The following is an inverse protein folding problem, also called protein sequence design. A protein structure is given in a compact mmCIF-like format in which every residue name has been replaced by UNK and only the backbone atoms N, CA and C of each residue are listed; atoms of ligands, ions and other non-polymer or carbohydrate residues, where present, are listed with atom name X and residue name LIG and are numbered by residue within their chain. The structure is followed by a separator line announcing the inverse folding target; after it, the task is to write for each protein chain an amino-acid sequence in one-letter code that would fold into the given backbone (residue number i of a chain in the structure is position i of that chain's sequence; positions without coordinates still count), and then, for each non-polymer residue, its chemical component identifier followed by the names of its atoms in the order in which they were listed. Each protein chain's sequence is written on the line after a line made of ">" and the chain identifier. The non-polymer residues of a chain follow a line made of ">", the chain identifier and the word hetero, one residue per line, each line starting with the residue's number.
data_IF_702116952807
#
_entry.id   IF_702116952807
#
_cell.length_a   1.000
_cell.length_b   1.000
_cell.length_c   1.000
_cell.angle_alpha   90.00
_cell.angle_beta   90.00
_cell.angle_gamma   90.00
#
_symmetry.space_group_name_H-M   'P 1'
#
loop_
_entity.id
_entity.type
_entity.pdbx_description
1 polymer ?
#
# COMPACT_ATOMS: atom_id res chain seq x y z
N UNK A 1 -22.92 -9.10 -21.87
CA UNK A 1 -22.36 -7.78 -22.60
C UNK A 1 -20.77 -8.55 -22.20
N UNK A 2 -19.88 -9.18 -23.29
CA UNK A 2 -18.77 -8.84 -23.05
C UNK A 2 -18.23 -7.83 -23.43
N UNK A 3 -17.86 -7.44 -22.02
CA UNK A 3 -16.88 -6.21 -21.62
C UNK A 3 -15.40 -6.57 -21.47
N UNK A 4 -15.14 -7.33 -22.05
CA UNK A 4 -13.60 -8.14 -21.77
C UNK A 4 -12.44 -6.90 -22.29
N UNK A 5 -12.79 -5.65 -23.07
CA UNK A 5 -11.56 -5.20 -23.78
C UNK A 5 -10.97 -3.79 -22.61
N UNK A 6 -10.17 -4.21 -22.00
CA UNK A 6 -9.90 -3.19 -20.92
C UNK A 6 -8.63 -2.75 -21.96
N UNK A 7 -8.93 -0.78 -22.41
CA UNK A 7 -7.71 -0.02 -22.93
C UNK A 7 -7.53 1.12 -22.11
N UNK A 8 -5.95 0.70 -21.15
CA UNK A 8 -5.31 1.90 -20.31
C UNK A 8 -5.67 3.24 -20.63
N UNK A 9 -5.96 4.27 -19.46
CA UNK A 9 -6.57 5.21 -19.60
C UNK A 9 -5.15 6.14 -20.55
N UNK A 10 -3.67 5.91 -19.84
CA UNK A 10 -2.54 6.60 -20.72
C UNK A 10 -2.78 6.28 -21.95
N UNK A 11 -3.80 5.19 -22.60
CA UNK A 11 -3.75 5.14 -24.53
C UNK A 11 -4.73 5.54 -25.12
N UNK A 12 -5.79 6.43 -24.00
CA UNK A 12 -6.72 6.65 -24.61
C UNK A 12 -6.52 8.10 -25.56
N UNK A 13 -7.21 8.30 -26.82
CA UNK A 13 -7.11 9.20 -27.81
C UNK A 13 -7.95 10.19 -27.73
N UNK A 14 -8.01 11.53 -28.09
CA UNK A 14 -9.02 12.55 -28.67
C UNK A 14 -9.77 11.86 -29.56
N UNK A 15 -11.41 12.41 -29.13
CA UNK A 15 -12.49 12.27 -30.41
C UNK A 15 -12.95 10.99 -30.65
N UNK A 16 -12.66 9.82 -29.50
CA UNK A 16 -13.01 8.34 -29.77
C UNK A 16 -13.99 8.32 -28.63
N UNK A 17 -14.81 7.07 -28.83
CA UNK A 17 -15.71 6.29 -27.86
C UNK A 17 -14.72 5.28 -27.65
N UNK A 18 -15.29 5.17 -26.29
CA UNK A 18 -14.66 3.91 -25.43
C UNK A 18 -15.59 3.19 -24.31
N UNK A 19 -15.96 1.92 -24.40
CA UNK A 19 -16.94 1.60 -23.66
C UNK A 19 -16.64 0.20 -22.94
N UNK A 20 -16.11 0.93 -21.44
CA UNK A 20 -15.46 -0.34 -20.95
C UNK A 20 -15.90 0.10 -19.36
N UNK A 21 -15.17 -0.58 -18.56
CA UNK A 21 -15.57 -0.77 -16.82
C UNK A 21 -13.91 0.39 -16.15
N UNK A 22 -14.54 1.28 -15.41
CA UNK A 22 -13.59 1.87 -15.09
C UNK A 22 -13.75 2.33 -13.22
N UNK A 23 -12.61 2.21 -12.54
CA UNK A 23 -12.57 2.33 -11.32
C UNK A 23 -12.70 4.50 -11.36
N UNK A 24 -13.66 4.66 -10.55
CA UNK A 24 -14.20 6.04 -9.97
C UNK A 24 -13.51 6.16 -9.23
N UNK A 25 -11.97 6.99 -8.95
CA UNK A 25 -11.74 7.50 -8.14
C UNK A 25 -11.89 9.58 -7.24
N UNK A 26 -12.73 9.76 -7.99
CA UNK A 26 -13.73 11.47 -7.00
C UNK A 26 -14.50 10.96 -7.84
N UNK A 27 -15.26 11.61 -7.16
CA UNK A 27 -17.19 12.29 -7.81
C UNK A 27 -17.52 13.67 -6.69
N UNK A 28 -17.63 14.79 -7.86
CA UNK A 28 -18.30 15.91 -7.27
C UNK A 28 -19.70 16.40 -8.07
N UNK A 29 -20.62 16.31 -6.48
CA UNK A 29 -21.93 16.42 -7.02
C UNK A 29 -22.33 17.81 -6.22
N UNK A 30 -22.96 18.40 -6.73
CA UNK A 30 -23.87 19.52 -5.82
C UNK A 30 -25.02 19.64 -6.62
N UNK A 31 -26.36 20.21 -5.86
CA UNK A 31 -27.80 20.36 -6.27
C UNK A 31 -27.78 21.69 -7.32
N UNK A 32 -26.67 22.44 -7.17
CA UNK A 32 -26.31 23.86 -7.96
C UNK A 32 -25.67 23.61 -9.25
N UNK A 33 -25.07 22.55 -9.13
CA UNK A 33 -24.63 21.78 -11.09
C UNK A 33 -25.67 21.61 -11.40
N UNK A 34 -26.28 22.43 -12.48
CA UNK A 34 -27.21 22.40 -13.32
C UNK A 34 -26.91 22.86 -14.86
N UNK A 35 -26.95 22.10 -15.94
CA UNK A 35 -26.69 22.92 -16.92
C UNK A 35 -27.99 24.57 -17.50
N UNK A 36 -27.23 25.11 -18.32
CA UNK A 36 -28.49 26.37 -18.76
C UNK A 36 -29.75 25.95 -18.96
N UNK A 37 -30.41 24.11 -19.61
CA UNK A 37 -31.23 23.45 -19.96
C UNK A 37 -31.60 22.81 -18.31
N UNK A 38 -30.98 23.22 -17.09
CA UNK A 38 -31.50 22.40 -16.37
C UNK A 38 -31.41 20.96 -15.94
N UNK A 39 -30.64 20.28 -16.58
CA UNK A 39 -30.18 19.05 -16.43
C UNK A 39 -28.71 18.88 -15.42
N UNK A 40 -29.08 18.39 -14.57
CA UNK A 40 -28.10 17.86 -13.61
C UNK A 40 -26.65 17.10 -14.16
N UNK A 41 -25.71 17.32 -13.60
CA UNK A 41 -24.54 16.93 -14.22
C UNK A 41 -23.11 16.64 -12.66
N UNK A 42 -22.01 15.68 -12.55
CA UNK A 42 -21.53 15.43 -12.09
C UNK A 42 -20.51 15.41 -12.61
N UNK A 43 -19.37 16.02 -12.27
CA UNK A 43 -17.56 16.34 -12.49
C UNK A 43 -17.21 14.74 -11.80
N UNK A 44 -16.38 14.02 -12.34
CA UNK A 44 -15.97 12.69 -12.11
C UNK A 44 -14.40 12.50 -12.79
N UNK A 45 -13.67 11.77 -11.76
CA UNK A 45 -12.88 11.23 -12.38
C UNK A 45 -12.33 10.01 -12.60
N UNK A 46 -11.83 9.29 -13.62
CA UNK A 46 -11.98 7.80 -13.47
C UNK A 46 -10.14 7.28 -13.56
N UNK A 47 -9.97 6.35 -13.05
CA UNK A 47 -8.68 5.91 -12.64
C UNK A 47 -8.51 4.62 -13.18
N UNK A 48 -6.95 4.24 -13.59
CA UNK A 48 -6.68 3.03 -13.46
C UNK A 48 -5.19 3.10 -13.19
N UNK A 49 -4.13 1.90 -13.30
CA UNK A 49 -2.71 1.87 -12.47
C UNK A 49 -1.97 3.00 -13.52
N UNK A 50 -2.25 3.48 -15.22
CA UNK A 50 -1.74 3.95 -16.28
C UNK A 50 -1.90 5.59 -16.02
N UNK A 51 -3.03 5.95 -15.41
CA UNK A 51 -3.61 7.32 -15.14
C UNK A 51 -4.99 7.07 -15.02
N UNK A 52 -5.17 9.29 -14.91
CA UNK A 52 -6.20 9.36 -14.40
C UNK A 52 -6.98 10.69 -15.61
N UNK A 53 -8.40 10.47 -15.90
CA UNK A 53 -8.80 11.63 -17.07
C UNK A 53 -10.43 12.16 -16.12
N UNK A 54 -10.02 12.96 -16.23
CA UNK A 54 -11.33 13.77 -15.30
C UNK A 54 -12.73 14.09 -16.92
N UNK A 55 -13.73 14.04 -15.94
CA UNK A 55 -14.99 14.58 -17.19
C UNK A 55 -16.02 14.61 -16.84
N UNK A 56 -17.24 14.51 -17.24
CA UNK A 56 -18.50 15.46 -16.88
C UNK A 56 -19.66 14.05 -17.44
N UNK A 57 -20.49 13.47 -16.40
CA UNK A 57 -21.53 12.96 -16.18
C UNK A 57 -22.70 13.78 -16.57
N UNK A 58 -23.79 13.35 -17.36
CA UNK A 58 -24.93 14.47 -17.65
C UNK A 58 -25.95 13.34 -17.45
N UNK A 59 -27.35 14.01 -16.78
CA UNK A 59 -27.95 13.47 -16.17
C UNK A 59 -27.77 12.23 -14.85
N UNK A 60 -26.92 12.71 -14.24
CA UNK A 60 -26.02 11.96 -12.88
C UNK A 60 -27.67 11.72 -12.18
N UNK A 61 -27.05 10.42 -12.07
CA UNK A 61 -27.74 9.67 -11.12
C UNK A 61 -27.01 9.37 -9.45
N UNK A 62 -27.47 9.49 -8.36
CA UNK A 62 -27.14 9.70 -7.34
C UNK A 62 -26.13 8.20 -6.78
N UNK A 63 -25.75 7.23 -7.30
CA UNK A 63 -25.57 5.96 -7.37
C UNK A 63 -24.11 5.37 -7.44
N UNK A 64 -23.20 6.41 -7.92
CA UNK A 64 -21.68 6.60 -8.20
C UNK A 64 -21.53 6.79 -6.95
N UNK A 65 -20.20 6.48 -6.31
CA UNK A 65 -19.48 6.93 -5.26
C UNK A 65 -18.25 6.57 -5.59
N UNK A 66 -16.67 7.23 -4.60
CA UNK A 66 -15.76 6.98 -4.84
C UNK A 66 -15.31 5.37 -4.43
N UNK A 67 -14.24 5.00 -5.00
CA UNK A 67 -13.70 3.54 -4.70
C UNK A 67 -14.68 2.75 -5.48
N UNK A 68 -15.88 2.77 -6.11
CA UNK A 68 -16.38 2.07 -6.92
C UNK A 68 -16.07 1.67 -8.41
N UNK A 69 -16.65 0.27 -8.95
CA UNK A 69 -16.09 0.32 -10.25
C UNK A 69 -17.80 0.14 -11.43
N UNK A 70 -17.68 1.03 -12.60
CA UNK A 70 -18.77 1.34 -13.39
C UNK A 70 -18.14 0.69 -14.97
N UNK A 71 -19.07 -0.25 -15.45
CA UNK A 71 -19.39 0.35 -16.69
C UNK A 71 -19.71 1.20 -17.38
N UNK A 72 -18.65 2.04 -18.01
CA UNK A 72 -18.93 3.72 -18.55
C UNK A 72 -18.50 3.67 -20.09
N UNK A 73 -19.69 4.04 -20.86
CA UNK A 73 -19.25 4.60 -22.13
C UNK A 73 -19.03 5.90 -22.35
N UNK A 74 -18.11 6.55 -22.38
CA UNK A 74 -17.47 7.93 -22.49
C UNK A 74 -16.86 8.38 -23.95
N UNK A 75 -17.28 9.83 -24.20
CA UNK A 75 -16.61 9.87 -25.64
C UNK A 75 -15.73 11.12 -24.76
N UNK A 76 -14.25 10.79 -25.64
CA UNK A 76 -13.16 11.72 -25.34
C UNK A 76 -12.99 13.15 -26.05
N UNK A 77 -12.71 13.94 -25.50
CA UNK A 77 -12.18 15.21 -26.02
C UNK A 77 -11.13 16.44 -25.75
N UNK A 78 -10.13 17.09 -26.48
CA UNK A 78 -9.40 17.81 -25.91
C UNK A 78 -10.14 19.22 -25.40
N UNK A 79 -9.77 19.58 -24.16
CA UNK A 79 -9.96 20.68 -24.12
C UNK A 79 -9.12 21.52 -22.84
N UNK A 80 -8.45 22.43 -23.04
CA UNK A 80 -7.58 23.41 -22.64
C UNK A 80 -6.24 22.60 -22.69
N UNK A 81 -6.32 21.55 -23.94
CA UNK A 81 -4.45 20.79 -23.63
C UNK A 81 -4.58 19.27 -23.34
N UNK A 82 -5.83 19.26 -22.20
CA UNK A 82 -5.53 17.98 -21.74
C UNK A 82 -7.02 17.54 -22.11
N UNK A 83 -6.40 15.60 -22.14
CA UNK A 83 -7.55 14.69 -22.49
C UNK A 83 -9.17 14.77 -21.02
N UNK A 84 -9.96 15.17 -21.54
CA UNK A 84 -11.56 15.39 -20.95
C UNK A 84 -12.44 13.81 -21.19
N UNK A 85 -13.19 13.49 -21.06
CA UNK A 85 -14.47 12.19 -20.92
C UNK A 85 -15.23 13.22 -20.35
N UNK A 86 -16.54 12.66 -21.63
CA UNK A 86 -18.12 13.56 -21.38
C UNK A 86 -18.65 11.65 -21.33
N UNK A 87 -20.05 11.67 -20.94
CA UNK A 87 -20.75 10.27 -20.36
C UNK A 87 -22.30 11.02 -20.40
N UNK A 88 -23.37 10.10 -21.05
CA UNK A 88 -24.68 10.19 -20.36
C UNK A 88 -24.84 9.43 -19.07
N UNK A 89 -25.44 9.48 -18.42
CA UNK A 89 -25.85 9.21 -17.14
C UNK A 89 -26.31 7.47 -17.09
N UNK A 90 -27.25 7.60 -18.29
CA UNK A 90 -27.64 6.42 -18.74
C UNK A 90 -26.48 5.51 -19.33
N UNK A 91 -25.46 5.20 -19.44
CA UNK A 91 -24.90 5.14 -19.94
C UNK A 91 -23.26 4.64 -18.80
N UNK A 92 -23.98 4.72 -17.65
CA UNK A 92 -23.33 4.01 -16.25
C UNK A 92 -23.82 3.11 -15.90
N UNK A 93 -23.31 2.29 -15.54
CA UNK A 93 -24.10 0.81 -14.95
C UNK A 93 -22.92 0.37 -13.88
N UNK A 94 -23.22 0.54 -12.81
CA UNK A 94 -22.63 0.62 -11.39
C UNK A 94 -21.93 -1.18 -11.10
N UNK A 95 -21.00 -1.63 -11.25
CA UNK A 95 -20.77 -3.04 -10.26
C UNK A 95 -20.87 -3.22 -8.73
N UNK A 96 -21.68 -4.42 -9.27
CA UNK A 96 -21.84 -5.15 -7.77
C UNK A 96 -20.35 -5.63 -7.02
N UNK A 97 -19.41 -6.15 -7.93
CA UNK A 97 -18.26 -6.86 -7.32
C UNK A 97 -17.01 -5.92 -8.67
N UNK A 98 -15.86 -6.01 -8.02
CA UNK A 98 -14.72 -5.61 -8.36
C UNK A 98 -14.78 -6.45 -9.65
N UNK A 99 -14.00 -6.25 -11.14
CA UNK A 99 -14.06 -6.66 -12.13
C UNK A 99 -12.54 -7.82 -11.92
N UNK A 100 -12.57 -9.20 -13.04
CA UNK A 100 -11.76 -10.01 -12.51
C UNK A 100 -9.81 -9.60 -12.95
N UNK A 101 -9.95 -8.53 -13.64
CA UNK A 101 -8.70 -7.85 -13.51
C UNK A 101 -8.60 -6.39 -13.07
N UNK A 102 -9.05 -6.68 -11.75
CA UNK A 102 -8.95 -5.66 -10.56
C UNK A 102 -7.55 -4.93 -10.75
N UNK A 103 -6.20 -5.37 -10.87
CA UNK A 103 -4.78 -5.06 -11.08
C UNK A 103 -4.50 -4.04 -12.36
N UNK A 104 -5.30 -3.87 -13.29
CA UNK A 104 -4.86 -2.74 -13.94
C UNK A 104 -5.98 -1.85 -13.65
N UNK A 105 -6.75 -1.70 -12.80
CA UNK A 105 -7.55 -0.44 -11.79
C UNK A 105 -6.33 0.02 -10.86
N UNK A 106 -6.51 -0.61 -10.40
CA UNK A 106 -5.30 -0.48 -8.68
C UNK A 106 -4.19 -1.19 -8.73
N UNK A 107 -3.31 -0.48 -8.28
CA UNK A 107 -2.11 -1.69 -7.65
C UNK A 107 -2.16 -2.41 -6.83
N UNK A 108 -1.58 -3.82 -7.01
CA UNK A 108 -1.30 -4.82 -6.28
C UNK A 108 -1.27 -5.41 -6.37
N UNK A 109 -1.00 -6.62 -5.44
CA UNK A 109 0.07 -7.76 -5.26
C UNK A 109 -0.84 -9.12 -5.55
N UNK A 110 -0.96 -9.98 -6.56
CA UNK A 110 -1.71 -11.19 -6.89
C UNK A 110 -1.27 -11.92 -5.76
N UNK A 111 -3.02 -12.81 -5.76
CA UNK A 111 -2.77 -13.51 -4.59
C UNK A 111 -2.17 -14.45 -4.56
N UNK A 112 -0.99 -15.36 -5.40
CA UNK A 112 -0.17 -15.81 -5.18
C UNK A 112 1.10 -15.71 -4.61
N UNK A 113 1.32 -14.38 -4.96
CA UNK A 113 2.37 -13.32 -4.58
C UNK A 113 1.95 -13.31 -3.23
N UNK A 114 1.43 -12.97 -2.68
CA UNK A 114 1.08 -12.67 -1.62
C UNK A 114 0.68 -13.78 -0.33
N UNK A 115 0.92 -14.79 -0.80
CA UNK A 115 0.80 -15.88 -0.43
C UNK A 115 2.14 -16.52 -0.23
N UNK A 116 2.84 -16.21 -1.25
CA UNK A 116 4.44 -16.33 -0.84
C UNK A 116 5.03 -15.64 -0.21
N UNK A 117 4.97 -14.42 -0.10
CA UNK A 117 5.19 -13.10 0.88
C UNK A 117 5.07 -13.58 2.33
N UNK A 118 4.19 -14.03 2.52
CA UNK A 118 3.17 -14.40 3.73
C UNK A 118 4.19 -16.00 4.63
N UNK A 119 4.29 -16.73 3.45
CA UNK A 119 4.86 -17.55 3.57
C UNK A 119 6.24 -17.77 3.87
N UNK A 120 6.94 -16.45 3.39
CA UNK A 120 8.65 -16.27 3.70
C UNK A 120 8.40 -15.66 5.08
N UNK A 121 7.43 -14.77 5.67
CA UNK A 121 7.34 -14.00 6.90
C UNK A 121 7.01 -15.26 7.95
N UNK A 122 6.76 -16.36 7.29
CA UNK A 122 6.43 -18.14 8.53
C UNK A 122 7.90 -18.27 8.86
N UNK A 123 8.59 -18.66 7.67
CA UNK A 123 10.14 -18.72 7.69
C UNK A 123 10.73 -18.12 8.27
N UNK A 124 11.06 -16.64 8.07
CA UNK A 124 11.90 -16.04 8.72
C UNK A 124 11.22 -16.15 10.54
N UNK A 125 10.37 -16.60 11.05
CA UNK A 125 9.90 -16.37 11.99
C UNK A 125 10.22 -17.72 12.62
N UNK A 126 10.11 -18.86 11.96
CA UNK A 126 10.77 -19.84 12.18
C UNK A 126 12.30 -19.65 12.68
N UNK A 127 13.29 -19.09 11.82
CA UNK A 127 14.76 -18.98 11.78
C UNK A 127 14.65 -18.28 13.31
N UNK A 128 13.92 -17.87 13.57
CA UNK A 128 14.36 -17.01 15.02
C UNK A 128 14.86 -17.92 16.05
N UNK A 129 16.04 -17.47 16.65
CA UNK A 129 16.57 -18.61 17.54
C UNK A 129 16.27 -18.23 19.01
N UNK A 130 16.46 -16.63 19.79
CA UNK A 130 15.54 -16.35 21.09
C UNK A 130 14.48 -16.51 21.00
N UNK A 131 14.48 -17.08 21.81
CA UNK A 131 13.12 -17.77 22.58
C UNK A 131 11.58 -16.70 22.78
N UNK A 132 12.11 -15.37 23.23
CA UNK A 132 11.38 -14.40 23.72
C UNK A 132 10.48 -13.99 22.47
N UNK A 133 11.85 -13.63 21.52
CA UNK A 133 11.27 -12.84 20.38
C UNK A 133 10.80 -13.43 19.31
N UNK A 134 10.80 -15.27 19.45
CA UNK A 134 10.33 -16.23 18.72
C UNK A 134 8.53 -16.13 19.18
N UNK A 135 8.22 -16.12 20.43
CA UNK A 135 7.19 -16.75 21.20
C UNK A 135 5.77 -15.13 21.23
N UNK A 136 6.81 -13.86 20.95
CA UNK A 136 6.25 -12.37 20.48
C UNK A 136 5.66 -12.40 19.19
N UNK A 137 6.74 -13.19 18.59
CA UNK A 137 6.27 -13.05 16.79
C UNK A 137 5.21 -13.87 16.39
N UNK A 138 5.35 -15.78 17.27
CA UNK A 138 4.57 -16.84 16.91
C UNK A 138 2.74 -15.66 17.74
N UNK A 139 2.99 -15.24 18.32
CA UNK A 139 1.74 -14.52 19.06
C UNK A 139 1.21 -13.47 18.31
N UNK A 140 2.14 -12.37 17.38
CA UNK A 140 1.82 -11.87 16.90
C UNK A 140 1.13 -12.58 15.60
N UNK A 141 1.70 -13.56 15.00
CA UNK A 141 0.77 -14.04 13.33
C UNK A 141 -0.67 -14.90 14.11
N UNK A 142 -0.27 -15.61 15.30
CA UNK A 142 -1.25 -17.06 14.98
C UNK A 142 -2.28 -15.92 16.38
N UNK A 143 -2.50 -14.82 17.03
CA UNK A 143 -3.01 -14.50 18.18
C UNK A 143 -3.84 -12.99 17.06
N UNK A 144 -3.15 -11.90 17.00
CA UNK A 144 -3.71 -11.08 16.52
C UNK A 144 -3.43 -10.50 14.93
N UNK A 145 -3.28 -12.01 14.00
CA UNK A 145 -3.35 -12.29 12.95
C UNK A 145 -2.50 -11.13 11.90
N UNK A 146 -1.27 -11.05 12.33
CA UNK A 146 0.01 -9.99 11.86
C UNK A 146 0.05 -10.42 10.67
N UNK A 147 -0.27 -11.61 9.69
CA UNK A 147 0.02 -11.78 8.35
C UNK A 147 -0.59 -11.04 7.66
N UNK A 148 -2.05 -11.20 8.18
CA UNK A 148 -3.43 -10.50 7.61
C UNK A 148 -3.52 -8.91 7.62
N UNK A 149 -3.04 -8.57 8.95
CA UNK A 149 -2.47 -6.95 9.06
C UNK A 149 -1.73 -6.56 7.85
N UNK A 150 -0.99 -7.73 7.39
CA UNK A 150 0.51 -6.93 6.19
C UNK A 150 -0.16 -7.23 5.26
N UNK A 151 -1.52 -7.87 4.61
CA UNK A 151 -1.62 -8.16 3.71
C UNK A 151 -2.68 -7.17 3.35
N UNK A 152 -3.16 -6.50 4.14
CA UNK A 152 -4.15 -5.36 3.81
C UNK A 152 -3.75 -4.49 4.11
N UNK A 153 -2.70 -4.13 4.16
CA UNK A 153 -2.32 -2.86 4.37
C UNK A 153 -1.27 -2.21 3.78
N UNK A 154 -1.60 -0.89 3.15
CA UNK A 154 -0.41 -0.08 2.64
C UNK A 154 0.66 -0.01 2.86
N UNK A 155 1.89 0.06 2.45
CA UNK A 155 3.59 1.34 2.75
C UNK A 155 3.27 2.72 2.24
N UNK A 156 2.88 3.23 2.93
CA UNK A 156 2.33 4.92 2.70
C UNK A 156 1.23 5.29 1.94
N UNK A 157 0.39 6.31 1.92
CA UNK A 157 -0.32 6.87 1.53
C UNK A 157 -0.14 7.16 -0.05
N UNK A 158 0.88 7.60 -0.27
CA UNK A 158 1.11 7.48 -1.67
C UNK A 158 2.47 6.66 -2.21
N UNK A 159 3.02 6.97 -3.68
CA UNK A 159 4.16 6.35 -3.73
C UNK A 159 4.20 4.41 -4.39
N UNK A 160 4.91 4.09 -4.46
CA UNK A 160 5.11 2.54 -5.08
C UNK A 160 4.18 1.71 -4.22
N UNK A 161 4.52 1.63 -3.42
CA UNK A 161 3.65 0.66 -1.91
C UNK A 161 2.61 1.19 -1.40
N UNK A 162 1.74 2.12 -2.04
CA UNK A 162 0.42 2.65 -1.51
C UNK A 162 -0.51 1.53 -1.99
N UNK A 163 -0.24 0.50 -2.05
CA UNK A 163 -1.48 -0.29 -2.07
C UNK A 163 -1.77 -1.83 -1.26
N UNK A 164 -2.74 -2.38 -1.08
CA UNK A 164 -2.99 -3.44 -0.66
C UNK A 164 -2.30 -4.50 -0.54
N UNK A 165 -1.89 -4.98 0.47
CA UNK A 165 0.04 -5.93 0.80
C UNK A 165 1.11 -5.16 0.41
N UNK A 166 1.14 -3.57 0.17
CA UNK A 166 2.25 -2.97 0.17
C UNK A 166 3.21 -3.06 1.58
N UNK A 167 2.72 -3.41 2.20
CA UNK A 167 3.37 -3.53 3.76
C UNK A 167 3.73 -4.55 4.04
N UNK A 168 3.54 -5.98 3.78
CA UNK A 168 3.68 -7.30 3.32
C UNK A 168 4.95 -7.23 2.39
N UNK A 169 4.70 -6.52 0.98
CA UNK A 169 6.24 -7.10 0.17
C UNK A 169 7.22 -5.83 0.68
N UNK A 170 6.98 -4.59 1.71
CA UNK A 170 7.75 -4.04 2.06
C UNK A 170 8.48 -4.57 2.94
N UNK A 171 7.70 -5.14 3.84
CA UNK A 171 8.42 -6.09 5.03
C UNK A 171 9.38 -6.96 4.60
N UNK A 172 8.68 -7.89 3.97
CA UNK A 172 9.76 -8.98 3.78
C UNK A 172 11.07 -8.41 3.13
N UNK A 173 11.00 -7.09 2.00
CA UNK A 173 12.44 -6.56 1.52
C UNK A 173 13.16 -6.03 2.13
N UNK A 174 12.48 -5.68 3.59
CA UNK A 174 13.41 -4.76 4.71
C UNK A 174 14.17 -5.78 5.25
N UNK A 175 13.02 -7.44 5.57
CA UNK A 175 14.34 -8.48 5.95
C UNK A 175 15.08 -8.93 5.19
N UNK A 176 14.69 -9.04 4.27
CA UNK A 176 15.72 -9.96 3.56
C UNK A 176 17.30 -9.10 3.36
N UNK A 177 16.95 -7.57 3.40
CA UNK A 177 18.46 -6.69 3.51
C UNK A 177 18.60 -6.62 5.02
N UNK A 178 18.19 -6.71 5.63
CA UNK A 178 18.86 -7.02 7.30
C UNK A 178 19.44 -8.06 7.39
N UNK A 179 19.09 -9.06 7.14
CA UNK A 179 19.60 -10.55 6.89
C UNK A 179 20.54 -10.66 6.15
N UNK A 180 21.24 -10.11 5.42
CA UNK A 180 22.06 -9.48 4.44
C UNK A 180 23.08 -8.90 5.30
N UNK A 181 22.75 -7.69 5.79
CA UNK A 181 23.78 -6.82 6.89
C UNK A 181 23.95 -7.36 8.15
N UNK A 182 23.31 -8.19 8.20
CA UNK A 182 23.57 -9.04 9.67
C UNK A 182 24.62 -9.99 9.48
N UNK A 183 24.45 -10.67 8.47
CA UNK A 183 25.33 -11.81 7.74
C UNK A 183 26.79 -11.36 7.82
N UNK A 184 26.80 -9.89 7.16
CA UNK A 184 28.35 -9.17 7.02
C UNK A 184 28.40 -8.48 8.52
N UNK A 185 27.83 -8.26 9.14
CA UNK A 185 28.24 -7.92 10.76
C UNK A 185 28.41 -9.35 11.63
N UNK A 186 27.90 -10.79 11.24
CA UNK A 186 28.47 -11.51 11.64
C UNK A 186 30.08 -11.95 11.06
N UNK A 187 30.27 -11.80 9.92
CA UNK A 187 31.65 -12.08 9.75
C UNK A 187 32.83 -11.31 10.11
N UNK A 188 32.40 -9.77 10.61
CA UNK A 188 33.20 -9.24 11.26
C UNK A 188 33.32 -9.30 12.48
N UNK A 189 32.75 -10.20 13.24
CA UNK A 189 32.80 -10.58 14.89
C UNK A 189 32.44 -9.62 15.71
N UNK A 190 31.11 -8.72 14.93
CA UNK A 190 30.20 -7.53 15.55
C UNK A 190 29.14 -8.36 16.54
N UNK A 191 29.18 -8.02 17.62
CA UNK A 191 27.84 -8.78 18.54
C UNK A 191 27.03 -8.11 18.21
N UNK A 192 25.89 -8.82 17.89
CA UNK A 192 24.33 -8.12 17.83
C UNK A 192 23.46 -9.49 18.12
N UNK A 193 22.02 -8.58 18.37
CA UNK A 193 21.20 -9.93 18.31
C UNK A 193 20.15 -10.23 17.02
N UNK A 194 20.42 -11.35 16.33
CA UNK A 194 19.42 -11.45 15.00
C UNK A 194 18.15 -11.63 15.04
N UNK A 195 17.84 -12.03 15.97
CA UNK A 195 16.35 -12.59 16.40
C UNK A 195 15.77 -10.73 17.17
N UNK A 196 16.24 -9.99 17.39
CA UNK A 196 16.06 -8.60 17.42
C UNK A 196 15.58 -7.72 16.33
N UNK A 197 16.77 -7.68 15.01
CA UNK A 197 16.77 -7.25 13.84
C UNK A 197 15.44 -7.95 13.34
N UNK A 198 14.91 -9.70 13.21
CA UNK A 198 14.07 -9.74 12.70
C UNK A 198 13.11 -9.34 13.30
N UNK A 199 12.79 -9.35 14.68
CA UNK A 199 11.08 -8.72 15.38
C UNK A 199 11.24 -7.43 14.64
N UNK A 200 12.12 -6.77 15.00
CA UNK A 200 11.97 -5.26 14.68
C UNK A 200 11.63 -4.48 12.86
N UNK A 201 12.10 -6.18 12.20
CA UNK A 201 11.83 -5.92 10.31
C UNK A 201 10.16 -5.86 10.50
N UNK A 202 9.95 -6.69 11.26
CA UNK A 202 8.22 -7.40 11.09
C UNK A 202 7.42 -6.47 11.57
N UNK A 203 7.59 -5.95 12.93
CA UNK A 203 7.05 -5.12 14.07
C UNK A 203 6.84 -3.18 13.61
N UNK A 204 8.75 -2.77 12.93
CA UNK A 204 8.62 -1.28 13.16
C UNK A 204 7.59 -0.52 12.04
N UNK A 205 6.74 -0.76 11.02
CA UNK A 205 6.00 -0.31 10.24
C UNK A 205 4.45 -0.94 10.45
N UNK A 206 4.25 -1.76 11.63
CA UNK A 206 2.75 -2.53 11.60
C UNK A 206 1.96 -1.25 11.95
N UNK A 207 2.09 0.34 12.54
CA UNK A 207 1.41 1.22 12.66
C UNK A 207 0.56 1.54 11.30
N UNK A 208 1.08 1.65 9.62
CA UNK A 208 0.26 1.71 8.55
C UNK A 208 -1.04 0.99 8.65
N UNK A 209 -0.89 -0.50 9.20
CA UNK A 209 -2.46 -0.88 9.72
C UNK A 209 -2.82 -0.42 10.30
N UNK A 210 -3.26 0.13 11.48
CA UNK A 210 -3.78 0.77 12.51
C UNK A 210 -4.20 2.41 12.17
N UNK A 211 -3.11 3.35 10.97
CA UNK A 211 -3.61 4.19 11.03
C UNK A 211 -3.86 4.60 9.43
N UNK A 212 -4.22 3.41 8.32
CA UNK A 212 -4.67 3.53 7.52
C UNK A 212 -5.98 2.84 7.69
N UNK A 213 -6.55 2.86 6.22
CA UNK A 213 -8.00 1.87 6.01
C UNK A 213 -8.02 1.54 4.41
N UNK A 214 -8.27 0.44 3.52
CA UNK A 214 -9.35 0.65 2.07
C UNK A 214 -10.77 1.09 2.42
N UNK A 215 -11.11 1.70 1.57
CA UNK A 215 -12.40 1.89 1.74
C UNK A 215 -13.01 1.42 -0.12
N UNK A 216 -13.36 -0.22 -0.22
CA UNK A 216 -13.34 -0.49 -1.61
C UNK A 216 -11.97 -0.37 -1.70
N UNK A 217 -11.13 -0.06 -3.01
CA UNK A 217 -9.40 -0.11 -3.18
C UNK A 217 -9.05 1.32 -3.46
N UNK A 218 -9.98 1.88 -2.21
CA UNK A 218 -9.65 3.40 -2.69
C UNK A 218 -8.84 3.44 -1.01
N UNK A 219 -7.61 4.06 -0.76
CA UNK A 219 -6.32 4.12 0.57
C UNK A 219 -6.94 5.59 0.73
N UNK A 220 -7.66 5.49 2.10
CA UNK A 220 -7.70 6.38 3.27
C UNK A 220 -6.99 6.59 4.52
N UNK A 221 -6.30 7.94 5.01
CA UNK A 221 -5.62 7.17 6.28
C UNK A 221 -6.83 7.53 7.46
N UNK A 222 -6.78 7.62 8.81
CA UNK A 222 -8.03 7.37 9.78
C UNK A 222 -6.84 8.01 10.67
N UNK A 223 -8.55 8.68 11.31
CA UNK A 223 -7.62 9.70 12.19
C UNK A 223 -6.63 9.52 13.19
N UNK A 224 -6.25 8.58 13.55
CA UNK A 224 -4.88 7.96 14.18
C UNK A 224 -3.51 8.27 13.21
N UNK A 225 -4.19 8.27 11.77
CA UNK A 225 -2.92 8.96 11.06
C UNK A 225 -2.26 10.47 11.70
N UNK A 226 -2.95 11.31 11.83
CA UNK A 226 -2.78 12.55 11.74
C UNK A 226 -2.62 12.91 13.60
N UNK A 227 -3.58 12.38 14.52
CA UNK A 227 -3.57 12.30 15.67
C UNK A 227 -1.66 11.47 16.62
N UNK A 228 -1.29 10.39 15.80
CA UNK A 228 -0.75 9.52 16.43
C UNK A 228 0.74 9.79 15.59
N UNK A 229 0.48 9.51 13.59
CA UNK A 229 1.51 9.67 13.24
C UNK A 229 2.06 7.58 13.36
N UNK A 230 2.36 7.18 12.36
CA UNK A 230 3.01 5.96 11.85
C UNK A 230 3.72 5.45 13.07
N UNK A 231 4.89 5.71 13.62
CA UNK A 231 6.28 5.15 14.49
C UNK A 231 5.18 5.06 15.95
N UNK A 232 4.18 6.20 16.40
CA UNK A 232 3.86 5.81 17.61
C UNK A 232 2.19 4.77 17.61
N UNK A 233 2.34 4.95 16.04
CA UNK A 233 0.72 3.66 16.09
C UNK A 233 1.68 2.23 16.60
N UNK A 234 3.11 2.14 15.67
CA UNK A 234 3.52 0.39 15.72
C UNK A 234 4.14 0.35 17.20
N UNK A 235 4.44 1.46 17.66
CA UNK A 235 4.71 1.60 19.19
C UNK A 235 3.52 0.81 19.95
N UNK A 236 2.43 1.49 19.68
CA UNK A 236 1.31 0.96 20.48
C UNK A 236 0.63 -1.10 20.35
N UNK A 237 0.93 -0.96 19.68
CA UNK A 237 1.03 -2.04 18.57
C UNK A 237 1.68 -3.05 19.32
N UNK A 238 3.22 -2.91 19.39
CA UNK A 238 3.77 -3.62 20.26
C UNK A 238 3.78 -3.95 21.46
N UNK A 239 3.49 -2.38 22.08
CA UNK A 239 3.21 -2.63 24.06
C UNK A 239 1.59 -3.49 24.03
N UNK A 240 0.50 -3.34 23.37
CA UNK A 240 -0.31 -3.79 23.22
C UNK A 240 -0.10 -6.16 22.99
N UNK A 241 1.16 -6.33 21.68
CA UNK A 241 1.35 -7.77 21.44
C UNK A 241 2.03 -7.88 22.50
N UNK A 242 2.87 -7.17 23.82
CA UNK A 242 3.94 -7.65 24.77
C UNK A 242 3.00 -8.28 25.78
N UNK A 243 1.91 -7.37 26.25
CA UNK A 243 1.00 -7.38 27.25
C UNK A 243 -0.06 -8.57 26.98
N UNK A 244 -0.64 -8.38 25.54
CA UNK A 244 -1.37 -9.87 25.29
C UNK A 244 -0.12 -11.02 25.20
N UNK A 245 0.69 -11.25 24.90
CA UNK A 245 1.66 -12.52 24.94
C UNK A 245 2.20 -12.88 26.70
N UNK A 246 2.44 -12.09 27.11
CA UNK A 246 2.68 -12.09 28.50
C UNK A 246 1.33 -12.96 29.21
N UNK A 247 -0.05 -12.47 29.02
CA UNK A 247 -1.51 -12.99 29.61
C UNK A 247 -1.49 -14.24 29.08
N UNK A 248 -1.21 -14.44 27.70
CA UNK A 248 -1.81 -15.30 27.13
C UNK A 248 -0.88 -16.68 27.43
N UNK A 249 0.40 -16.60 27.51
CA UNK A 249 1.45 -17.71 27.15
C UNK A 249 1.89 -17.55 28.68
N UNK A 250 1.16 -17.00 29.74
CA UNK A 250 2.27 -16.96 31.17
C UNK A 250 3.46 -16.62 31.55
N UNK A 251 4.66 -16.24 30.17
CA UNK A 251 5.82 -16.04 29.50
C UNK A 251 6.18 -14.22 30.58
N UNK A 252 7.14 -14.80 31.47
CA UNK A 252 8.20 -13.09 31.69
C UNK A 252 8.25 -12.76 30.29
N UNK A 253 8.62 -11.67 29.86
CA UNK A 253 9.29 -10.95 28.76
C UNK A 253 10.60 -10.08 29.35
N UNK A 254 11.69 -10.30 29.61
CA UNK A 254 12.47 -9.33 30.13
C UNK A 254 12.60 -7.95 29.91
N UNK A 255 12.76 -6.85 30.66
CA UNK A 255 12.43 -5.56 30.55
C UNK A 255 13.41 -4.47 29.20
N UNK A 256 14.36 -4.90 29.15
CA UNK A 256 15.71 -4.86 28.08
C UNK A 256 15.21 -5.44 26.84
N UNK A 257 14.57 -5.92 27.12
CA UNK A 257 14.06 -7.17 25.36
C UNK A 257 12.83 -5.94 24.94
N UNK A 258 12.13 -6.09 25.69
CA UNK A 258 10.88 -4.82 25.14
C UNK A 258 11.03 -3.50 24.96
N UNK A 259 12.17 -3.05 25.65
CA UNK A 259 12.43 -1.48 25.31
C UNK A 259 13.44 -1.06 24.61
N UNK A 260 14.43 -2.39 23.61
CA UNK A 260 15.12 -2.52 22.36
C UNK A 260 14.01 -2.76 21.61
N UNK A 261 13.17 -3.71 21.48
CA UNK A 261 11.74 -3.45 20.58
C UNK A 261 11.08 -2.29 20.03
N UNK A 262 11.09 -1.58 21.05
CA UNK A 262 10.04 -0.60 21.31
C UNK A 262 11.16 0.55 20.47
N UNK A 263 11.90 0.30 20.71
CA UNK A 263 13.10 1.28 20.48
C UNK A 263 13.65 1.81 19.07
N UNK A 264 12.63 0.37 18.35
CA UNK A 264 13.09 0.14 16.66
C UNK A 264 12.10 1.24 15.78
N UNK A 265 10.93 1.75 16.82
CA UNK A 265 9.96 2.86 16.79
C UNK A 265 10.13 4.31 16.86
N UNK A 266 10.99 4.34 17.39
CA UNK A 266 11.61 5.76 17.61
C UNK A 266 12.32 6.54 16.58
N UNK A 267 12.41 7.72 16.57
CA UNK A 267 13.36 8.50 15.91
C UNK A 267 14.96 8.14 16.69
N UNK A 268 15.38 8.52 17.28
CA UNK A 268 16.90 8.18 18.12
C UNK A 268 16.74 6.72 18.25
N UNK A 269 17.67 5.92 17.68
CA UNK A 269 17.64 4.30 17.44
C UNK A 269 19.21 4.36 17.90
N UNK A 270 19.14 3.43 19.13
CA UNK A 270 20.39 3.71 19.85
C UNK A 270 21.30 1.96 19.61
N UNK A 271 20.29 1.54 19.07
CA UNK A 271 21.04 -0.15 19.48
C UNK A 271 21.28 -0.33 17.76
N UNK A 272 22.47 -1.25 17.49
CA UNK A 272 23.24 -1.58 16.31
C UNK A 272 22.24 -2.37 15.10
N UNK A 273 21.17 -3.49 16.24
CA UNK A 273 19.97 -4.22 15.47
C UNK A 273 19.63 -3.09 14.71
N UNK A 274 18.57 -1.95 15.29
CA UNK A 274 17.97 -0.72 15.12
C UNK A 274 18.21 0.22 13.78
N UNK A 275 19.78 -0.22 14.20
CA UNK A 275 20.41 0.94 12.85
C UNK A 275 20.19 -0.22 11.43
N UNK A 276 20.66 -1.56 11.85
CA UNK A 276 20.74 -2.42 11.03
C UNK A 276 18.91 -2.40 9.82
N UNK A 277 18.02 -2.39 11.07
CA UNK A 277 16.58 -2.56 10.41
C UNK A 277 16.79 -1.24 9.61
N UNK A 278 17.00 -0.23 10.16
CA UNK A 278 16.45 1.14 9.67
C UNK A 278 17.15 1.49 8.51
N UNK A 279 18.70 0.98 8.28
CA UNK A 279 19.23 1.01 6.86
C UNK A 279 18.75 0.17 5.65
N UNK A 280 18.21 -0.85 6.32
CA UNK A 280 17.72 -2.46 5.32
C UNK A 280 16.16 -1.91 4.67
N UNK A 281 15.55 -1.12 5.90
CA UNK A 281 14.27 0.02 5.41
C UNK A 281 14.47 1.23 4.33
N UNK A 282 15.38 1.75 4.83
CA UNK A 282 15.40 2.68 4.02
C UNK A 282 15.96 2.17 2.71
N UNK A 283 17.08 0.98 2.28
CA UNK A 283 17.03 0.11 0.96
C UNK A 283 16.41 -0.67 0.43
N UNK A 284 15.05 -1.03 1.24
CA UNK A 284 13.69 -1.38 0.74
C UNK A 284 13.20 -0.32 -0.70
N UNK A 285 13.00 0.69 0.40
CA UNK A 285 12.09 2.23 -0.01
C UNK A 285 12.54 2.44 -1.42
N UNK A 286 14.39 2.40 -1.51
CA UNK A 286 14.70 2.83 -2.34
C UNK A 286 14.73 1.77 -4.34
N UNK A 287 14.77 0.40 -3.70
CA UNK A 287 14.32 -0.70 -4.46
C UNK A 287 13.08 -0.52 -4.81
N UNK A 288 12.35 -0.40 -4.23
CA UNK A 288 10.22 -0.46 -4.41
C UNK A 288 10.57 0.93 -4.90
N UNK A 289 10.69 1.73 -4.90
CA UNK A 289 10.59 3.35 -5.38
C UNK A 289 11.55 3.26 -6.68
N UNK A 290 12.43 2.22 -7.22
CA UNK A 290 12.78 2.04 -8.68
C UNK A 290 12.65 1.57 -9.89
N UNK A 291 11.77 0.37 -8.79
CA UNK A 291 11.04 -0.31 -9.33
C UNK A 291 9.35 -0.24 -9.99
N UNK A 292 8.91 0.21 -9.42
CA UNK A 292 7.90 1.04 -9.65
C UNK A 292 7.82 2.10 -10.87
N UNK A 293 9.44 2.58 -10.80
CA UNK A 293 9.58 4.00 -12.00
C UNK A 293 9.84 3.28 -13.11
N UNK A 294 10.76 2.26 -12.98
CA UNK A 294 10.52 0.99 -14.09
C UNK A 294 9.92 0.79 -15.20
N UNK A 295 8.70 0.28 -14.31
CA UNK A 295 7.56 -0.12 -14.54
C UNK A 295 6.84 0.65 -15.66
N UNK A 296 6.53 2.20 -14.72
CA UNK A 296 6.49 3.30 -15.82
C UNK A 296 7.08 3.34 -17.22
N UNK A 297 7.98 2.96 -17.51
CA UNK A 297 9.10 2.85 -18.86
C UNK A 297 9.56 4.55 -18.64
N UNK A 298 9.64 4.99 -18.29
CA UNK A 298 10.75 6.00 -17.61
C UNK A 298 11.93 5.80 -17.46
N UNK A 299 12.60 5.69 -19.05
CA UNK A 299 13.99 5.85 -18.81
C UNK A 299 15.02 6.70 -19.23
N UNK A 300 16.27 7.45 -18.21
CA UNK A 300 17.17 8.54 -18.38
C UNK A 300 16.17 9.69 -17.88
N UNK A 301 15.60 9.48 -16.78
CA UNK A 301 14.72 10.51 -16.36
C UNK A 301 15.15 10.63 -14.83
N UNK A 302 14.83 11.87 -13.98
CA UNK A 302 15.31 12.19 -12.69
C UNK A 302 13.83 12.00 -12.26
N UNK A 303 13.17 11.58 -11.01
CA UNK A 303 11.72 10.95 -10.04
C UNK A 303 12.88 11.12 -9.22
N UNK A 304 12.22 12.11 -8.36
CA UNK A 304 12.12 12.72 -6.65
C UNK A 304 14.14 12.48 -6.45
N UNK A 305 14.87 12.81 -7.04
CA UNK A 305 15.78 12.83 -6.59
C UNK A 305 16.55 11.37 -7.05
N UNK A 306 16.37 10.62 -7.87
CA UNK A 306 16.48 9.46 -8.23
C UNK A 306 16.48 9.43 -9.27
N UNK A 307 17.86 9.36 -10.30
CA UNK A 307 18.12 8.83 -11.49
C UNK A 307 17.77 7.40 -12.59
N UNK A 308 16.62 7.29 -12.78
CA UNK A 308 16.42 6.08 -13.28
C UNK A 308 17.23 5.53 -14.62
N UNK A 309 18.08 4.82 -15.12
CA UNK A 309 18.44 4.55 -16.59
C UNK A 309 19.37 3.92 -16.25
N UNK A 310 20.32 3.55 -17.64
CA UNK A 310 21.53 2.99 -18.32
C UNK A 310 22.58 4.35 -17.79
N UNK A 311 23.28 4.15 -17.27
CA UNK A 311 24.75 4.95 -17.04
C UNK A 311 25.16 4.29 -18.28
N UNK A 312 25.78 4.81 -19.41
CA UNK A 312 25.90 4.38 -20.48
C UNK A 312 27.77 4.63 -20.18
#
# INVERSE_FOLDING_TARGET
>A
MNVDIYIPIASLEPAQTYEQIFLVSSISYNDRMKTSAGKNFARVSLKDTTGEIEGVIWGYSEDLHEGCYASIKIETKTYKNNLEFQAQGSDVILLDNPPSNVYDYVRGVSESNLAHYAREVEEIVESVSDQTYRDILSHAIHRLDLIQALKESPYGLTGPMAYRGGLLVHTVHTARFAIVAGNQAKEQEILFCPSLVVAGCLLKNIGWHTTTRFQGDYLRPRDAYHMTGIKRASARYIDHLILTCKSDLQVEIPEPKIQALENMCDDNIFTLEGKIVNCADEMANVIDFGSATLQKKQKGNWSDNLFIGHLK
#
